data_IF_381969104595
#
_entry.id   IF_381969104595
#
_cell.length_a   1.000
_cell.length_b   1.000
_cell.length_c   1.000
_cell.angle_alpha   90.00
_cell.angle_beta   90.00
_cell.angle_gamma   90.00
#
_symmetry.space_group_name_H-M   'P 1'
#
loop_
_entity.id
_entity.type
_entity.pdbx_description
1 polymer ?
#
# COMPACT_ATOMS: atom_id res chain seq x y z
N UNK A 1 12.94 1.51 -12.12
CA UNK A 1 11.52 0.80 -11.97
C UNK A 1 11.48 0.41 -10.42
N UNK A 2 12.23 -1.09 -10.14
CA UNK A 2 11.86 -1.81 -9.21
C UNK A 2 12.04 -0.57 -8.06
N UNK A 3 13.76 -0.41 -8.43
CA UNK A 3 14.00 0.52 -7.32
C UNK A 3 13.38 1.35 -6.29
N UNK A 4 12.68 2.25 -7.54
CA UNK A 4 11.90 3.57 -7.79
C UNK A 4 10.48 3.50 -6.97
N UNK A 5 9.99 2.22 -7.12
CA UNK A 5 8.94 1.95 -6.33
C UNK A 5 9.29 1.72 -5.06
N UNK A 6 10.30 0.24 -4.61
CA UNK A 6 11.30 0.91 -2.80
C UNK A 6 11.64 1.95 -2.25
N UNK A 7 12.04 2.86 -2.95
CA UNK A 7 12.09 4.27 -2.69
C UNK A 7 10.89 4.91 -2.06
N UNK A 8 10.43 4.80 -2.52
CA UNK A 8 8.61 5.95 -2.73
C UNK A 8 8.09 5.35 -1.33
N UNK A 9 8.21 3.61 -1.75
CA UNK A 9 7.49 3.31 -0.40
C UNK A 9 8.15 3.48 1.09
N UNK A 10 9.89 3.35 0.99
CA UNK A 10 10.08 3.61 1.93
C UNK A 10 10.01 4.87 2.33
N UNK A 11 9.54 6.15 1.65
CA UNK A 11 9.30 7.37 2.20
C UNK A 11 8.10 6.96 2.83
N UNK A 12 7.19 6.68 2.00
CA UNK A 12 5.47 6.15 2.61
C UNK A 12 6.03 5.83 3.99
N UNK A 13 6.51 4.62 4.54
CA UNK A 13 6.77 3.84 5.38
C UNK A 13 7.03 4.83 6.32
N UNK A 14 8.51 5.56 6.41
CA UNK A 14 9.33 6.64 7.33
C UNK A 14 8.25 7.35 7.49
N UNK A 15 7.23 7.93 6.53
CA UNK A 15 6.42 8.91 7.27
C UNK A 15 4.98 8.12 7.66
N UNK A 16 4.68 7.24 8.41
CA UNK A 16 4.13 6.38 9.20
C UNK A 16 2.47 6.00 8.18
N UNK A 17 2.69 6.30 6.95
CA UNK A 17 1.74 5.75 6.05
C UNK A 17 1.60 4.26 5.50
N UNK A 18 0.83 3.83 5.69
CA UNK A 18 0.20 2.17 4.68
C UNK A 18 -0.38 2.75 3.40
N UNK A 19 -0.10 2.12 2.55
CA UNK A 19 -0.61 1.94 0.91
C UNK A 19 -1.74 1.12 0.59
N UNK A 20 -1.85 -0.06 1.22
CA UNK A 20 -2.89 -0.86 0.82
C UNK A 20 -3.40 -1.32 -0.45
N UNK A 21 -2.55 -0.74 -1.35
CA UNK A 21 -3.23 -1.07 -2.73
C UNK A 21 -1.84 -0.99 -3.56
N UNK A 22 -0.83 -1.27 -3.13
CA UNK A 22 0.30 -1.35 -3.56
C UNK A 22 0.32 -2.84 -5.01
N UNK A 23 0.14 -2.08 -6.51
CA UNK A 23 0.43 -2.85 -7.72
C UNK A 23 1.15 -2.05 -8.44
N UNK A 24 1.47 -2.40 -9.89
CA UNK A 24 1.78 -1.67 -11.05
C UNK A 24 0.86 -1.10 -11.73
N UNK A 25 -0.98 -1.42 -11.62
CA UNK A 25 -1.53 -0.39 -12.10
C UNK A 25 -1.79 0.96 -11.31
N UNK A 26 -1.25 1.01 -10.41
CA UNK A 26 -1.12 2.39 -9.43
C UNK A 26 0.03 2.60 -9.52
N UNK A 27 1.06 2.65 -10.21
CA UNK A 27 1.82 2.92 -10.26
C UNK A 27 2.02 4.16 -11.92
N UNK A 28 2.67 5.30 -11.57
CA UNK A 28 2.82 6.06 -13.04
C UNK A 28 4.07 6.20 -13.25
N UNK A 29 4.25 6.00 -14.63
CA UNK A 29 5.40 6.18 -15.31
C UNK A 29 5.76 8.03 -15.46
N UNK A 30 6.69 8.40 -15.66
CA UNK A 30 6.86 9.47 -16.23
C UNK A 30 7.52 9.69 -17.88
N UNK A 31 7.93 10.98 -18.24
CA UNK A 31 8.41 10.72 -19.57
C UNK A 31 9.94 10.51 -19.40
N UNK A 32 10.65 10.28 -18.88
CA UNK A 32 11.98 10.15 -17.98
C UNK A 32 11.79 8.82 -17.87
N UNK A 33 10.98 7.88 -17.95
CA UNK A 33 10.89 6.57 -17.06
C UNK A 33 10.75 6.51 -15.64
N UNK A 34 11.07 7.44 -14.96
CA UNK A 34 10.89 7.64 -13.66
C UNK A 34 9.57 7.00 -13.37
N UNK A 35 9.79 5.85 -12.38
CA UNK A 35 8.36 5.44 -11.54
C UNK A 35 7.65 6.56 -10.54
N UNK A 36 6.81 6.70 -10.28
CA UNK A 36 6.16 7.10 -9.18
C UNK A 36 4.92 6.11 -8.63
N UNK A 37 4.42 6.27 -7.31
CA UNK A 37 3.33 5.58 -6.47
C UNK A 37 2.64 6.53 -6.67
N UNK A 38 1.33 6.00 -6.98
CA UNK A 38 -0.21 6.95 -7.01
C UNK A 38 -1.16 6.18 -6.62
N UNK A 39 -2.15 6.55 -6.64
CA UNK A 39 -3.66 5.92 -6.14
C UNK A 39 -3.96 5.94 -4.45
N UNK A 40 -3.65 7.10 -4.03
CA UNK A 40 -3.56 6.99 -2.31
C UNK A 40 -5.32 6.62 -1.88
N UNK A 41 -6.25 6.35 -2.68
CA UNK A 41 -7.55 6.41 -2.35
C UNK A 41 -8.25 5.12 -0.87
N UNK A 42 -7.00 4.10 -0.58
CA UNK A 42 -7.58 3.54 0.21
C UNK A 42 -5.70 3.46 1.59
N UNK A 43 -5.00 4.42 1.15
CA UNK A 43 -3.66 4.78 1.95
C UNK A 43 -4.26 5.82 3.67
N UNK A 44 -3.59 4.87 4.64
CA UNK A 44 -4.07 5.72 5.46
C UNK A 44 -2.68 6.06 6.47
N UNK A 45 -2.90 6.64 7.08
CA UNK A 45 -2.04 6.99 8.43
C UNK A 45 -2.17 5.64 9.72
N UNK A 46 -1.06 5.29 10.31
CA UNK A 46 -1.09 4.52 11.42
C UNK A 46 -1.83 4.72 12.89
N UNK A 47 -1.92 5.92 12.78
CA UNK A 47 -1.56 6.28 14.15
C UNK A 47 -3.99 7.05 14.62
N UNK A 48 -3.80 6.69 13.86
CA UNK A 48 -5.70 6.67 13.68
C UNK A 48 -6.34 5.48 14.09
N UNK A 49 -5.50 3.83 14.20
CA UNK A 49 -5.81 3.26 14.95
C UNK A 49 -4.48 2.24 14.63
N UNK A 50 -3.68 1.66 15.42
CA UNK A 50 -2.96 0.60 15.26
C UNK A 50 -3.33 -1.02 14.72
N UNK A 51 -4.53 -0.93 14.68
CA UNK A 51 -5.08 -2.20 13.99
C UNK A 51 -6.73 -2.12 13.31
N UNK A 52 -6.50 -1.56 11.86
CA UNK A 52 -7.82 -1.30 11.21
C UNK A 52 -7.92 -2.48 10.67
N UNK A 53 -9.60 -2.92 11.31
CA UNK A 53 -10.22 -3.84 10.89
C UNK A 53 -10.97 -3.39 9.65
N UNK A 54 -10.91 -3.72 8.31
CA UNK A 54 -12.08 -3.22 7.31
C UNK A 54 -14.01 -3.72 7.62
N UNK A 55 -14.07 -3.14 8.83
CA UNK A 55 -15.75 -3.43 8.50
C UNK A 55 -16.81 -3.00 7.43
N UNK A 56 -16.59 -4.21 6.22
CA UNK A 56 -17.45 -3.79 5.07
C UNK A 56 -17.07 -4.34 3.99
N UNK A 57 -17.94 -4.44 3.11
CA UNK A 57 -17.77 -5.38 1.71
C UNK A 57 -17.48 -4.49 0.67
N UNK A 58 -16.32 -3.93 0.80
CA UNK A 58 -15.49 -3.23 0.16
C UNK A 58 -14.50 -4.09 -0.90
N UNK A 59 -14.53 -3.41 -2.47
CA UNK A 59 -13.67 -4.88 -3.07
C UNK A 59 -11.79 -4.18 -2.40
N UNK A 60 -11.56 -5.56 -2.45
CA UNK A 60 -9.81 -5.48 -1.96
C UNK A 60 -9.41 -6.27 -3.08
N UNK A 61 -7.96 -5.73 -3.06
CA UNK A 61 -7.40 -6.45 -4.28
C UNK A 61 -6.50 -7.44 -3.76
N UNK A 62 -7.30 -8.73 -3.38
CA UNK A 62 -6.66 -10.08 -2.76
C UNK A 62 -5.63 -10.78 -3.56
N UNK A 63 -5.43 -10.57 -4.51
CA UNK A 63 -4.07 -11.14 -5.13
C UNK A 63 -2.78 -10.26 -4.83
N UNK A 64 -2.90 -8.90 -4.31
CA UNK A 64 -1.89 -8.63 -3.94
C UNK A 64 -1.48 -8.23 -2.22
N UNK A 65 -2.59 -9.11 -1.36
CA UNK A 65 -2.17 -8.80 -0.15
C UNK A 65 -1.64 -9.69 0.63
N UNK A 66 -1.55 -9.81 1.68
CA UNK A 66 -0.91 -10.53 2.56
C UNK A 66 -1.29 -11.45 3.33
N UNK A 67 -1.00 -12.70 3.65
CA UNK A 67 -1.90 -13.65 4.53
C UNK A 67 -3.15 -13.12 5.69
N UNK A 68 -2.08 -12.34 6.43
CA UNK A 68 -3.11 -11.16 7.61
C UNK A 68 -4.06 -10.53 7.30
N UNK A 69 -3.88 -9.63 5.85
CA UNK A 69 -4.89 -8.68 5.21
C UNK A 69 -5.76 -9.45 4.85
N UNK A 70 -5.47 -10.70 4.56
CA UNK A 70 -6.90 -11.56 3.84
C UNK A 70 -7.56 -12.10 4.93
N UNK A 71 -7.18 -12.69 6.06
CA UNK A 71 -7.69 -13.70 7.14
C UNK A 71 -8.03 -12.62 8.22
N UNK A 72 -7.44 -12.08 8.76
CA UNK A 72 -7.88 -10.90 9.57
C UNK A 72 -7.82 -9.44 9.63
N UNK A 73 -7.55 -8.81 8.36
CA UNK A 73 -8.39 -7.81 7.87
C UNK A 73 -7.02 -6.81 7.77
N UNK A 74 -5.70 -7.12 8.58
CA UNK A 74 -5.10 -6.58 9.27
C UNK A 74 -3.85 -6.00 7.81
N UNK A 75 -3.42 -4.49 8.18
CA UNK A 75 -3.06 -3.71 7.11
C UNK A 75 -1.71 -2.98 8.07
N UNK A 76 -0.09 -3.25 7.37
CA UNK A 76 0.73 -2.51 8.08
C UNK A 76 2.10 -2.38 6.80
N UNK A 77 2.88 -1.72 7.32
CA UNK A 77 4.17 -1.31 5.93
C UNK A 77 4.89 -2.80 6.15
N UNK A 78 4.48 -4.09 6.58
CA UNK A 78 5.00 -5.38 6.36
C UNK A 78 3.34 -6.24 5.33
N UNK A 79 2.58 -5.47 4.95
CA UNK A 79 1.74 -6.07 4.25
C UNK A 79 2.17 -5.56 3.52
N UNK A 80 2.50 -3.97 3.06
CA UNK A 80 2.96 -3.45 2.09
C UNK A 80 4.06 -4.01 1.19
N UNK A 81 4.58 -4.41 1.73
CA UNK A 81 6.26 -5.59 1.08
C UNK A 81 5.70 -6.82 0.73
N UNK A 82 4.74 -7.12 1.18
CA UNK A 82 3.96 -8.68 0.57
C UNK A 82 3.91 -8.65 -1.22
#
# INVERSE_FOLDING_TARGET
MAGEIADGMSYLNANKFVHRDLAARNCMVADDYTVKIGDFGMTRDIYETDYYRKGGKGLLPVRWMSPESLKDGVFTTTSDVW
#
